data_IF_177706642304
#
_entry.id   IF_177706642304
#
_cell.length_a   1.000
_cell.length_b   1.000
_cell.length_c   1.000
_cell.angle_alpha   90.00
_cell.angle_beta   90.00
_cell.angle_gamma   90.00
#
_symmetry.space_group_name_H-M   'P 1'
#
loop_
_entity.id
_entity.type
_entity.pdbx_description
1 polymer ?
#
# COMPACT_ATOMS: atom_id res chain seq x y z
N UNK A 1 -22.80 15.29 4.12
CA UNK A 1 -22.84 14.22 4.17
C UNK A 1 -22.71 13.21 2.47
N UNK A 2 -21.63 13.33 1.84
CA UNK A 2 -21.33 12.51 0.45
C UNK A 2 -21.55 11.08 0.88
N UNK A 3 -22.88 10.63 0.45
CA UNK A 3 -22.87 9.20 0.38
C UNK A 3 -21.45 7.97 -0.05
N UNK A 4 -21.36 7.08 0.10
CA UNK A 4 -20.23 5.99 -0.36
C UNK A 4 -18.72 6.39 0.07
N UNK A 5 -17.87 5.47 -0.39
CA UNK A 5 -16.52 5.21 -0.25
C UNK A 5 -15.29 6.42 -0.96
N UNK A 6 -15.03 6.84 0.10
CA UNK A 6 -13.90 8.10 -0.93
C UNK A 6 -11.95 7.65 -1.42
N UNK A 7 -11.99 6.53 -0.07
CA UNK A 7 -10.72 5.72 -0.11
C UNK A 7 -10.75 4.53 0.14
N UNK A 8 -9.41 3.59 0.09
CA UNK A 8 -9.34 2.34 0.73
C UNK A 8 -7.91 2.57 1.36
N UNK A 9 -7.90 1.92 2.14
CA UNK A 9 -6.47 1.49 2.66
C UNK A 9 -6.28 -0.48 2.70
N UNK A 10 -5.22 -0.08 2.54
CA UNK A 10 -4.56 -1.38 2.24
C UNK A 10 -3.43 -1.63 3.60
N UNK A 11 -3.53 -2.72 4.20
CA UNK A 11 -3.09 -3.37 4.96
C UNK A 11 -2.56 -4.90 4.98
N UNK A 12 -1.39 -5.40 5.29
CA UNK A 12 -0.69 -6.67 4.92
C UNK A 12 -0.83 -7.52 6.50
N UNK A 13 -1.16 -8.65 6.07
CA UNK A 13 -1.06 -10.01 7.42
C UNK A 13 -0.06 -10.12 6.94
N UNK A 14 0.79 -11.22 5.65
CA UNK A 14 2.39 -11.30 5.51
C UNK A 14 2.47 -10.57 4.27
N UNK A 15 3.62 -10.28 4.13
CA UNK A 15 3.95 -9.64 2.83
C UNK A 15 5.76 -9.63 2.47
N UNK A 16 6.37 -10.34 1.41
CA UNK A 16 7.30 -10.89 1.10
C UNK A 16 7.05 -10.83 -0.63
N UNK A 17 7.57 -9.94 -0.56
CA UNK A 17 7.45 -9.66 -2.40
C UNK A 17 9.12 -8.91 -2.58
N UNK A 18 9.64 -9.61 -3.64
CA UNK A 18 11.61 -8.82 -3.87
C UNK A 18 12.19 -9.52 -2.62
N UNK A 19 12.06 -10.11 -1.95
CA UNK A 19 12.62 -10.62 -1.05
C UNK A 19 12.38 -11.93 0.04
N UNK A 20 13.94 -12.61 0.43
CA UNK A 20 13.82 -13.39 1.13
C UNK A 20 12.66 -13.53 2.58
N UNK A 21 12.46 -14.23 3.01
CA UNK A 21 12.40 -13.55 4.65
C UNK A 21 13.51 -13.77 5.74
N UNK A 22 14.15 -14.46 5.57
CA UNK A 22 15.75 -14.50 6.43
C UNK A 22 16.41 -13.47 6.42
N UNK A 23 15.93 -12.38 5.44
CA UNK A 23 17.26 -11.31 4.72
C UNK A 23 16.51 -10.10 5.76
N UNK A 24 15.28 -10.21 5.95
CA UNK A 24 14.42 -8.92 6.66
C UNK A 24 14.74 -7.69 6.66
N UNK A 25 14.51 -7.03 4.93
CA UNK A 25 14.55 -6.06 4.29
C UNK A 25 13.61 -5.07 4.99
N UNK A 26 12.52 -5.29 5.38
CA UNK A 26 11.36 -4.38 5.60
C UNK A 26 10.46 -4.17 4.89
N UNK A 27 10.07 -2.84 4.83
CA UNK A 27 9.05 -2.47 4.20
C UNK A 27 9.95 -1.43 2.90
N UNK A 28 9.68 -1.90 1.58
CA UNK A 28 11.02 -1.13 0.70
C UNK A 28 9.62 -0.21 -0.49
N UNK A 29 9.87 0.63 -1.11
CA UNK A 29 9.52 1.20 -2.11
C UNK A 29 10.37 2.22 -3.10
N UNK A 30 9.78 2.25 -4.37
CA UNK A 30 10.06 3.20 -5.37
C UNK A 30 11.47 2.13 -5.78
N UNK A 31 12.81 3.02 -5.81
CA UNK A 31 14.10 2.31 -6.30
C UNK A 31 14.24 1.02 -6.57
N UNK A 32 14.03 0.46 -5.21
CA UNK A 32 14.35 -0.37 -4.14
C UNK A 32 13.46 -1.38 -4.87
N UNK A 33 12.13 -0.90 -5.86
CA UNK A 33 11.32 -2.28 -6.09
C UNK A 33 11.81 -2.30 -7.48
N UNK A 34 12.54 -2.65 -8.18
CA UNK A 34 12.29 -3.13 -9.35
C UNK A 34 12.15 -3.88 -10.35
N UNK A 35 11.99 -5.04 -10.01
CA UNK A 35 11.62 -6.29 -10.29
C UNK A 35 10.47 -6.76 -9.71
N UNK A 36 9.95 -7.34 -8.46
CA UNK A 36 8.84 -7.59 -8.06
C UNK A 36 8.39 -6.76 -7.24
N UNK A 37 7.05 -6.36 -7.42
CA UNK A 37 6.16 -5.34 -6.71
C UNK A 37 4.91 -5.16 -6.60
N UNK A 38 4.36 -4.50 -5.95
CA UNK A 38 2.60 -4.46 -5.94
C UNK A 38 2.56 -2.89 -6.25
N UNK A 39 1.81 -2.44 -6.63
CA UNK A 39 1.14 -1.21 -7.19
C UNK A 39 0.38 -0.38 -6.70
N UNK A 40 0.12 0.87 -5.42
CA UNK A 40 -0.98 0.83 -5.48
C UNK A 40 -0.94 2.85 -5.67
N UNK A 41 -1.56 3.45 -6.78
CA UNK A 41 -1.77 4.98 -7.00
C UNK A 41 -2.03 5.55 -6.16
N UNK A 42 -0.94 6.79 -5.98
CA UNK A 42 -1.27 7.96 -5.48
C UNK A 42 -1.18 7.70 -3.94
N UNK A 43 -0.31 6.74 -3.06
CA UNK A 43 -0.80 6.54 -1.64
C UNK A 43 -0.69 7.60 -0.30
N UNK A 44 -1.07 7.50 0.46
CA UNK A 44 -0.55 8.10 1.84
C UNK A 44 -0.29 7.54 2.70
N UNK A 45 0.53 7.45 3.91
CA UNK A 45 0.53 6.88 5.45
C UNK A 45 -0.63 7.30 5.69
N UNK A 46 -0.85 6.64 6.92
CA UNK A 46 -2.04 6.64 7.47
C UNK A 46 -2.03 8.19 8.28
N UNK A 47 -1.24 8.95 8.66
CA UNK A 47 -0.83 9.73 8.98
C UNK A 47 -1.09 10.98 8.20
N UNK A 48 -1.60 10.38 6.92
CA UNK A 48 -1.82 11.73 5.56
C UNK A 48 -0.88 12.07 5.02
N UNK A 49 0.80 11.74 5.54
CA UNK A 49 1.92 11.57 4.46
C UNK A 49 2.38 10.95 3.33
N UNK A 50 2.17 12.27 2.17
CA UNK A 50 2.57 11.13 1.25
C UNK A 50 3.94 10.14 1.08
N UNK A 51 3.69 8.84 0.19
CA UNK A 51 4.26 7.95 0.36
C UNK A 51 5.77 8.48 -0.91
N UNK A 52 4.96 9.34 -2.05
CA UNK A 52 5.92 9.93 -2.72
C UNK A 52 6.24 8.46 -3.37
N UNK A 53 5.95 7.58 -3.60
CA UNK A 53 5.95 6.73 -4.54
C UNK A 53 4.53 5.22 -4.45
N UNK A 54 4.54 4.52 -5.78
CA UNK A 54 3.37 3.58 -6.13
C UNK A 54 3.55 2.65 -5.78
N UNK A 55 4.93 2.05 -5.76
CA UNK A 55 5.38 0.78 -5.76
C UNK A 55 6.15 0.40 -4.09
N UNK A 56 5.75 -0.97 -4.09
CA UNK A 56 5.85 -1.78 -2.45
C UNK A 56 6.52 -3.10 -3.06
N UNK A 57 7.74 -3.04 -1.97
CA UNK A 57 8.21 -4.92 -1.92
C UNK A 57 8.88 -4.82 -0.43
N UNK A 58 9.65 -5.85 -0.78
CA UNK A 58 10.44 -5.93 0.83
C UNK A 58 9.73 -7.30 1.44
N UNK A 59 10.17 -6.89 2.87
CA UNK A 59 9.79 -8.20 3.86
C UNK A 59 8.68 -7.76 4.63
N UNK A 60 7.97 -6.60 4.72
CA UNK A 60 6.79 -5.77 5.23
C UNK A 60 6.20 -5.14 4.53
N UNK A 61 5.14 -4.37 5.00
CA UNK A 61 4.23 -3.92 4.34
C UNK A 61 3.60 -2.30 5.12
N UNK A 62 3.90 -1.51 4.71
CA UNK A 62 3.40 -0.22 5.50
C UNK A 62 1.54 -0.22 5.52
N UNK A 63 0.75 0.25 5.87
CA UNK A 63 -0.16 0.47 6.09
C UNK A 63 -0.64 1.73 5.34
N UNK A 64 -1.30 1.71 4.20
CA UNK A 64 -1.36 2.87 3.05
C UNK A 64 -2.82 2.87 3.12
N UNK A 65 -2.94 4.38 2.62
CA UNK A 65 -4.37 4.87 2.48
C UNK A 65 -4.36 5.16 0.82
N UNK A 66 -5.38 5.28 -0.12
CA UNK A 66 -5.34 6.05 -1.66
C UNK A 66 -6.85 6.14 -1.48
N UNK A 67 -7.08 7.38 -2.39
CA UNK A 67 -8.58 8.12 -2.52
C UNK A 67 -8.23 8.16 -4.18
N UNK A 68 -7.51 7.51 -5.06
CA UNK A 68 -7.21 7.45 -6.41
C UNK A 68 -8.37 5.89 -7.11
N UNK A 69 -9.61 6.71 -7.50
CA UNK A 69 -10.44 6.15 -8.13
C UNK A 69 -10.07 5.55 -9.72
N UNK A 70 -10.42 4.32 -10.23
CA UNK A 70 -11.21 2.89 -9.22
C UNK A 70 -9.93 2.57 -8.06
N UNK A 71 -10.33 1.98 -7.07
CA UNK A 71 -9.20 1.48 -6.54
C UNK A 71 -8.86 -0.04 -7.10
N UNK A 72 -7.44 0.37 -6.95
CA UNK A 72 -6.59 -0.72 -7.97
C UNK A 72 -5.93 -1.06 -7.48
N UNK A 73 -5.45 -2.41 -7.26
CA UNK A 73 -3.94 -2.82 -6.84
C UNK A 73 -3.47 -3.70 -7.61
N UNK A 74 -2.26 -3.36 -8.31
CA UNK A 74 -1.52 -3.89 -9.42
C UNK A 74 -0.53 -5.11 -8.85
N UNK A 75 -0.23 -6.17 -9.09
CA UNK A 75 1.15 -6.94 -9.30
C UNK A 75 1.96 -7.04 -10.35
N UNK A 76 3.44 -6.59 -10.38
CA UNK A 76 4.28 -6.78 -11.53
C UNK A 76 4.89 -7.80 -10.90
N UNK A 77 5.77 -8.90 -11.53
CA UNK A 77 6.65 -9.51 -11.17
C UNK A 77 7.49 -9.38 -12.75
N UNK A 78 8.56 -10.03 -12.70
CA UNK A 78 9.26 -10.61 -13.80
C UNK A 78 9.59 -12.01 -13.63
N UNK A 79 10.79 -12.75 -14.38
CA UNK A 79 11.88 -13.69 -14.11
C UNK A 79 12.76 -13.83 -13.69
N UNK A 80 13.57 -12.63 -13.24
CA UNK A 80 14.81 -12.41 -12.62
C UNK A 80 14.47 -12.64 -11.07
N UNK A 81 15.47 -13.93 -10.92
CA UNK A 81 15.45 -14.43 -9.50
C UNK A 81 16.63 -14.27 -8.88
N UNK A 82 17.23 -13.52 -9.21
CA UNK A 82 18.92 -13.70 -9.38
C UNK A 82 19.35 -13.24 -7.48
N UNK A 83 18.53 -12.35 -7.22
CA UNK A 83 18.42 -11.45 -6.25
C UNK A 83 17.79 -11.13 -5.30
N UNK A 84 16.26 -12.00 -5.43
CA UNK A 84 14.98 -11.82 -5.18
C UNK A 84 14.32 -13.11 -4.39
N UNK A 85 15.43 -14.01 -4.43
CA UNK A 85 14.78 -15.34 -4.15
C UNK A 85 13.79 -15.45 -2.92
N UNK A 86 13.18 -16.50 -3.37
CA UNK A 86 11.81 -17.17 -2.04
C UNK A 86 10.70 -16.02 -1.48
N UNK A 87 10.68 -14.94 -2.99
CA UNK A 87 9.42 -14.47 -2.53
C UNK A 87 7.65 -16.11 -1.82
N UNK A 88 7.37 -15.09 -0.89
CA UNK A 88 6.45 -16.43 0.01
C UNK A 88 4.80 -15.40 -0.73
N UNK A 89 5.14 -14.41 -1.21
CA UNK A 89 3.40 -13.52 -1.82
C UNK A 89 3.09 -12.68 -0.49
N UNK A 90 2.04 -12.84 -0.69
CA UNK A 90 1.55 -11.62 1.10
C UNK A 90 0.12 -12.19 0.86
N UNK A 91 -0.67 -11.30 1.93
CA UNK A 91 -1.68 -11.50 2.77
C UNK A 91 -2.25 -10.29 2.85
N UNK A 92 -3.40 -9.70 1.87
CA UNK A 92 -3.27 -8.17 2.65
C UNK A 92 -4.78 -8.60 3.12
N UNK A 93 -5.15 -6.83 3.49
CA UNK A 93 -6.66 -6.72 4.60
C UNK A 93 -6.96 -5.14 3.67
N UNK A 94 -8.15 -4.90 3.50
CA UNK A 94 -8.67 -3.77 2.19
C UNK A 94 -9.99 -3.15 3.69
N UNK A 95 -9.83 -1.99 2.80
CA UNK A 95 -11.18 -1.71 4.20
C UNK A 95 -11.83 -0.54 3.32
N UNK A 96 -12.76 0.12 2.79
CA UNK A 96 -13.03 0.47 2.44
C UNK A 96 -13.66 1.92 3.27
N UNK A 97 -13.27 3.04 3.16
CA UNK A 97 -13.28 4.44 3.71
C UNK A 97 -14.43 5.25 3.21
N UNK A 98 -15.16 5.77 4.65
CA UNK A 98 -16.81 6.17 3.81
C UNK A 98 -15.93 8.03 3.85
N UNK A 99 -16.65 8.84 2.72
CA UNK A 99 -16.75 10.42 2.32
C UNK A 99 -16.72 10.81 3.56
N UNK A 100 -15.18 11.52 3.96
CA UNK A 100 -15.62 12.61 5.18
C UNK A 100 -15.85 13.95 4.52
N UNK A 101 -16.88 14.42 5.15
CA UNK A 101 -16.81 15.77 4.80
C UNK A 101 -16.13 16.41 5.74
N UNK A 102 -14.90 17.38 5.99
CA UNK A 102 -14.36 18.03 6.90
C UNK A 102 -15.58 19.25 7.32
N UNK A 103 -16.47 18.72 7.72
CA UNK A 103 -17.33 19.76 9.05
C UNK A 103 -16.58 20.11 10.11
N UNK A 104 -15.37 20.54 10.30
CA UNK A 104 -15.11 21.32 11.78
C UNK A 104 -16.53 21.41 12.52
N UNK A 105 -17.11 20.93 13.30
CA UNK A 105 -18.14 20.83 14.31
C UNK A 105 -17.87 22.45 14.92
N UNK A 106 -17.91 23.50 14.25
CA UNK A 106 -18.32 24.65 14.67
C UNK A 106 -19.74 24.30 15.49
N UNK A 107 -19.72 24.35 16.83
CA UNK A 107 -20.26 24.18 17.61
C UNK A 107 -21.84 24.93 17.43
N UNK A 108 -23.37 23.82 17.44
CA UNK A 108 -24.51 24.56 17.42
C UNK A 108 -24.63 24.65 18.88
N UNK A 109 -24.88 26.34 19.42
CA UNK A 109 -25.19 26.37 20.37
C UNK A 109 -27.34 26.13 20.46
#
# INVERSE_FOLDING_TARGET
MLPGYCSIQWSSNNFVVSGAPQANFGALTNGDCTTDFVVIPNPSYVNGTPVNSDRFCGTAFNTVTTSSKPFVMTVVTNGDEANDVQNEGFSMSFMQLPCTNDVVAVGRK
#
